data_IF_242970597218
#
_entry.id   IF_242970597218
#
_cell.length_a   1.000
_cell.length_b   1.000
_cell.length_c   1.000
_cell.angle_alpha   90.00
_cell.angle_beta   90.00
_cell.angle_gamma   90.00
#
_symmetry.space_group_name_H-M   'P 1'
#
loop_
_entity.id
_entity.type
_entity.pdbx_description
1 polymer ?
#
# COMPACT_ATOMS: atom_id res chain seq x y z
N UNK A 1 8.54 6.70 14.08
CA UNK A 1 6.92 6.84 12.99
C UNK A 1 6.75 5.80 12.66
N UNK A 2 6.01 5.23 12.33
CA UNK A 2 5.68 4.04 11.11
C UNK A 2 4.79 4.31 10.05
N UNK A 3 4.99 5.54 9.55
CA UNK A 3 3.80 6.05 8.60
C UNK A 3 4.70 6.79 7.18
N UNK A 4 4.21 6.12 6.39
CA UNK A 4 5.07 6.66 4.78
C UNK A 4 4.23 7.33 3.76
N UNK A 5 4.47 8.30 3.69
CA UNK A 5 3.71 9.21 2.72
C UNK A 5 4.28 8.53 0.95
N UNK A 6 3.01 8.24 0.04
CA UNK A 6 2.93 7.69 -1.22
C UNK A 6 2.74 9.02 -2.15
N UNK A 7 3.28 9.17 -3.47
CA UNK A 7 3.05 10.09 -4.37
C UNK A 7 1.31 10.02 -4.52
N UNK A 8 1.47 11.57 -4.89
CA UNK A 8 -0.59 11.86 -5.35
C UNK A 8 -0.96 11.85 -6.70
N UNK A 9 -0.94 10.90 -7.82
CA UNK A 9 -1.21 11.26 -9.61
C UNK A 9 -2.44 12.42 -9.41
N UNK A 10 -2.11 13.16 -10.29
CA UNK A 10 -3.54 14.13 -10.63
C UNK A 10 -2.85 14.74 -12.53
N UNK A 11 -3.39 13.21 -13.08
CA UNK A 11 -3.01 13.01 -14.87
C UNK A 11 -4.21 14.21 -15.39
N UNK A 12 -5.55 14.20 -15.10
CA UNK A 12 -6.52 15.42 -15.70
C UNK A 12 -6.97 15.85 -14.26
N UNK A 13 -7.93 17.33 -14.43
CA UNK A 13 -9.07 17.51 -13.57
C UNK A 13 -9.93 16.77 -13.03
N UNK A 14 -9.91 17.10 -11.72
CA UNK A 14 -10.71 15.67 -10.66
C UNK A 14 -9.93 14.78 -10.84
N UNK A 15 -9.00 13.98 -11.29
CA UNK A 15 -8.56 12.73 -11.34
C UNK A 15 -7.45 12.35 -9.76
N UNK A 16 -7.57 11.74 -9.27
CA UNK A 16 -6.94 11.29 -8.43
C UNK A 16 -6.78 9.97 -7.96
N UNK A 17 -5.02 9.71 -8.79
CA UNK A 17 -4.33 7.77 -9.05
C UNK A 17 -3.73 8.10 -7.70
N UNK A 18 -2.89 6.80 -7.28
CA UNK A 18 -1.94 5.70 -6.72
C UNK A 18 -1.27 5.29 -7.60
N UNK A 19 0.30 4.72 -7.38
CA UNK A 19 0.94 3.58 -7.96
C UNK A 19 0.59 2.52 -6.81
N UNK A 20 -0.37 1.47 -7.07
CA UNK A 20 -0.68 0.24 -6.13
C UNK A 20 0.87 -0.10 -5.82
N UNK A 21 2.15 -0.17 -6.62
CA UNK A 21 3.40 -0.96 -5.87
C UNK A 21 4.01 0.16 -4.91
N UNK A 22 3.73 1.61 -5.17
CA UNK A 22 4.11 2.46 -4.22
C UNK A 22 3.41 2.30 -2.87
N UNK A 23 2.21 2.11 -2.99
CA UNK A 23 1.03 1.63 -1.79
C UNK A 23 1.44 0.39 -1.51
N UNK A 24 2.06 -0.61 -1.61
CA UNK A 24 2.44 -2.10 -1.41
C UNK A 24 4.00 -1.86 -0.51
N UNK A 25 4.81 -1.00 -1.05
CA UNK A 25 5.92 -1.12 -0.56
C UNK A 25 6.11 0.03 0.54
N UNK A 26 4.96 0.91 0.76
CA UNK A 26 5.05 1.93 1.66
C UNK A 26 4.46 0.98 2.81
N UNK A 27 3.64 0.13 2.73
CA UNK A 27 2.71 -0.49 3.92
C UNK A 27 4.06 -1.86 4.49
N UNK A 28 4.89 -2.42 3.19
CA UNK A 28 6.01 -3.33 3.84
C UNK A 28 7.08 -2.74 4.82
N UNK A 29 7.30 -1.37 4.48
CA UNK A 29 8.16 -0.83 4.85
C UNK A 29 7.96 -0.28 6.15
N UNK A 30 6.26 0.04 6.32
CA UNK A 30 6.59 1.01 7.89
C UNK A 30 6.33 -0.40 8.51
N UNK A 31 5.52 -1.97 8.07
CA UNK A 31 5.43 -2.96 9.25
C UNK A 31 6.39 -3.13 9.79
N UNK A 32 7.97 -3.78 8.58
CA UNK A 32 9.12 -3.65 9.29
C UNK A 32 9.60 -2.62 10.13
N UNK A 33 9.28 -1.20 9.56
CA UNK A 33 9.73 -0.50 10.89
C UNK A 33 9.33 -0.52 12.35
N UNK A 34 8.22 -0.69 12.27
CA UNK A 34 6.82 -0.90 13.84
C UNK A 34 7.98 -2.27 14.20
N UNK A 35 8.30 -3.65 13.63
CA UNK A 35 8.65 -4.66 14.05
C UNK A 35 10.29 -4.71 14.45
N UNK A 36 11.02 -3.45 14.03
CA UNK A 36 12.27 -3.64 14.50
C UNK A 36 12.33 -2.18 15.51
N UNK A 37 11.02 -1.45 15.34
CA UNK A 37 10.92 -0.48 16.57
C UNK A 37 10.81 -1.33 17.87
N UNK A 38 9.82 -2.09 17.89
CA UNK A 38 9.55 -3.16 18.88
C UNK A 38 10.28 -4.17 19.24
N UNK A 39 11.59 -4.26 18.33
CA UNK A 39 12.48 -5.76 18.77
C UNK A 39 11.88 -7.06 18.61
N UNK A 40 10.71 -7.04 17.70
CA UNK A 40 10.14 -8.41 17.51
C UNK A 40 10.73 -8.96 15.90
N UNK A 41 10.32 -9.97 16.08
CA UNK A 41 10.55 -11.06 14.47
C UNK A 41 9.52 -10.86 14.18
N UNK A 42 9.01 -11.38 12.84
CA UNK A 42 7.17 -11.87 12.31
C UNK A 42 7.12 -12.58 12.85
N UNK A 43 7.91 -13.78 13.31
CA UNK A 43 7.11 -15.02 14.13
C UNK A 43 6.33 -14.66 15.25
N UNK A 44 6.82 -13.47 15.69
CA UNK A 44 6.46 -13.04 17.26
C UNK A 44 4.76 -13.07 16.98
N UNK A 45 4.40 -12.51 15.79
CA UNK A 45 3.13 -11.77 15.14
C UNK A 45 1.77 -12.98 15.13
N UNK A 46 1.26 -13.35 16.25
CA UNK A 46 -0.16 -13.77 16.28
C UNK A 46 -1.06 -13.61 15.34
N UNK A 47 -1.55 -12.17 14.96
CA UNK A 47 -2.56 -12.41 13.29
C UNK A 47 -1.76 -11.19 12.55
N UNK A 48 -2.51 -10.49 12.07
CA UNK A 48 -2.54 -9.51 10.93
C UNK A 48 -3.86 -8.91 10.56
N UNK A 49 -4.26 -7.46 11.45
CA UNK A 49 -5.40 -6.83 10.55
C UNK A 49 -5.01 -5.73 9.45
N UNK A 50 -6.12 -5.76 8.62
CA UNK A 50 -6.00 -5.44 7.49
C UNK A 50 -7.18 -4.21 7.38
N UNK A 51 -7.17 -2.73 7.53
CA UNK A 51 -7.41 -1.93 6.75
C UNK A 51 -7.53 -0.78 5.69
N UNK A 52 -8.03 -0.54 4.88
CA UNK A 52 -7.76 0.68 3.74
C UNK A 52 -8.92 1.36 3.84
N UNK A 53 -8.04 2.86 2.87
CA UNK A 53 -9.20 3.12 2.23
C UNK A 53 -10.25 2.75 1.44
N UNK A 54 -11.33 3.27 1.63
CA UNK A 54 -12.78 2.44 0.84
C UNK A 54 -12.76 3.05 -0.63
N UNK A 55 -13.46 2.70 -1.20
CA UNK A 55 -13.62 2.94 -2.60
C UNK A 55 -12.35 2.98 -3.40
N UNK A 56 -11.31 2.75 -3.48
CA UNK A 56 -10.51 2.95 -4.42
C UNK A 56 -10.44 1.45 -5.01
N UNK A 57 -10.27 1.36 -6.48
CA UNK A 57 -10.04 0.14 -7.10
C UNK A 57 -8.38 0.02 -8.01
N UNK A 58 -8.41 -0.84 -8.06
CA UNK A 58 -7.25 -1.56 -7.81
C UNK A 58 -6.91 -2.50 -9.40
N UNK A 59 -7.07 -2.79 -10.82
CA UNK A 59 -6.78 -3.91 -11.36
C UNK A 59 -5.01 -4.39 -11.54
N UNK A 60 -5.43 -5.85 -11.71
CA UNK A 60 -3.79 -6.28 -12.14
C UNK A 60 -4.33 -7.42 -12.94
N UNK A 61 -2.87 -7.92 -13.46
CA UNK A 61 -2.90 -9.27 -14.31
C UNK A 61 -2.65 -10.38 -13.43
N UNK A 62 -3.64 -11.24 -13.29
CA UNK A 62 -3.98 -12.73 -12.21
C UNK A 62 -2.64 -13.28 -12.55
N UNK A 63 -1.49 -13.74 -13.53
CA UNK A 63 -0.53 -14.23 -14.04
C UNK A 63 0.18 -13.89 -13.37
N UNK A 64 0.82 -12.32 -13.10
CA UNK A 64 2.09 -11.91 -12.81
C UNK A 64 1.58 -10.94 -11.38
N UNK A 65 0.26 -10.67 -10.90
CA UNK A 65 0.51 -9.58 -10.11
C UNK A 65 0.72 -8.60 -10.45
N UNK A 66 0.55 -7.91 -11.55
CA UNK A 66 1.18 -6.73 -12.17
C UNK A 66 0.06 -5.50 -12.15
N UNK A 67 0.30 -4.38 -11.22
CA UNK A 67 -0.75 -3.96 -11.51
C UNK A 67 -0.72 -3.38 -13.41
N UNK A 68 -1.77 -3.25 -14.05
CA UNK A 68 -2.50 -2.69 -15.44
C UNK A 68 -2.46 -1.59 -15.83
N UNK A 69 -2.74 -0.77 -14.46
CA UNK A 69 -3.22 0.84 -14.34
C UNK A 69 -2.74 1.26 -13.07
N UNK A 70 -2.99 2.71 -12.44
CA UNK A 70 -2.72 3.23 -11.92
C UNK A 70 -3.84 2.99 -10.85
N UNK A 71 -3.58 2.92 -8.98
CA UNK A 71 -5.10 2.53 -8.33
C UNK A 71 -5.88 4.24 -8.70
N UNK A 72 -7.57 4.26 -9.35
CA UNK A 72 -8.45 4.93 -9.05
C UNK A 72 -8.89 5.52 -7.65
N UNK A 73 -9.00 6.37 -6.85
CA UNK A 73 -9.04 7.04 -5.76
C UNK A 73 -10.66 6.95 -5.52
N UNK A 74 -11.07 7.33 -4.21
CA UNK A 74 -12.39 7.34 -3.89
C UNK A 74 -13.09 8.80 -4.38
#
# INVERSE_FOLDING_TARGET
>A
SGQKEFTQHYPASGWVEHDPEEIWSSVVATAKAALNSAGRDASDIAAIGITNQRETVVIWDRATGKPIHNAIVW
#
